data_IF_237139889706
#
_entry.id   IF_237139889706
#
_cell.length_a   1.000
_cell.length_b   1.000
_cell.length_c   1.000
_cell.angle_alpha   90.00
_cell.angle_beta   90.00
_cell.angle_gamma   90.00
#
_symmetry.space_group_name_H-M   'P 1'
#
loop_
_entity.id
_entity.type
_entity.pdbx_description
1 polymer ?
#
# COMPACT_ATOMS: atom_id res chain seq x y z
N UNK A 1 20.44 57.59 1.93
CA UNK A 1 20.67 56.16 0.98
C UNK A 1 19.85 55.22 1.08
N UNK A 2 19.03 54.61 0.79
CA UNK A 2 18.05 53.98 0.94
C UNK A 2 18.12 52.96 0.51
N UNK A 3 18.33 51.91 0.63
CA UNK A 3 18.32 50.64 0.03
C UNK A 3 16.85 49.75 -0.35
N UNK A 4 16.30 49.32 -1.49
CA UNK A 4 15.18 49.72 -2.19
C UNK A 4 14.92 47.50 -1.84
N UNK A 5 14.12 47.39 -1.13
CA UNK A 5 13.40 46.12 -0.14
C UNK A 5 12.46 46.08 -2.07
N UNK A 6 13.15 44.79 -2.20
CA UNK A 6 12.64 44.23 -3.54
C UNK A 6 11.69 43.69 -3.33
N UNK A 7 10.17 43.74 -2.45
CA UNK A 7 9.44 42.68 -2.57
C UNK A 7 9.37 41.96 -3.98
N UNK A 8 9.60 40.85 -3.68
CA UNK A 8 9.34 39.71 -4.42
C UNK A 8 8.07 39.66 -4.58
N UNK A 9 7.61 39.39 -5.57
CA UNK A 9 6.00 39.38 -6.58
C UNK A 9 5.58 37.98 -6.11
N UNK A 10 4.53 37.58 -5.53
CA UNK A 10 3.83 36.17 -5.14
C UNK A 10 3.45 35.95 -6.41
N UNK A 11 3.99 34.42 -6.59
CA UNK A 11 4.08 33.88 -7.53
C UNK A 11 2.17 33.39 -7.54
N UNK A 12 1.27 33.15 -8.62
CA UNK A 12 -0.07 32.88 -8.84
C UNK A 12 0.25 31.47 -8.82
N UNK A 13 -0.31 30.77 -7.33
CA UNK A 13 0.45 29.63 -7.01
C UNK A 13 -0.50 28.45 -7.07
N UNK A 14 -0.36 28.35 -8.60
CA UNK A 14 -0.79 26.30 -8.56
C UNK A 14 0.44 25.55 -7.63
N UNK A 15 -0.29 24.62 -6.78
CA UNK A 15 0.41 23.42 -6.22
C UNK A 15 0.90 22.63 -7.44
N UNK A 16 2.18 22.18 -7.04
CA UNK A 16 2.90 21.20 -7.87
C UNK A 16 2.62 19.58 -7.11
N UNK A 17 1.50 18.32 -8.07
CA UNK A 17 1.74 17.08 -7.19
C UNK A 17 2.77 17.09 -7.33
N UNK A 18 3.81 16.78 -8.25
CA UNK A 18 5.33 16.11 -7.67
C UNK A 18 5.97 16.73 -6.19
N UNK A 19 5.50 17.62 -5.90
CA UNK A 19 5.90 18.50 -4.80
C UNK A 19 5.20 17.79 -3.19
N UNK A 20 3.98 17.39 -3.41
CA UNK A 20 2.81 16.22 -2.96
C UNK A 20 3.31 15.33 -2.33
N UNK A 21 3.85 15.26 -0.78
CA UNK A 21 4.30 13.78 -0.63
C UNK A 21 3.50 12.99 0.49
N UNK A 22 2.89 11.82 -0.08
CA UNK A 22 1.76 11.23 0.90
C UNK A 22 2.07 10.49 2.16
N UNK A 23 3.88 10.22 2.31
CA UNK A 23 4.13 9.60 3.34
C UNK A 23 4.08 10.85 3.87
N UNK A 24 4.19 12.19 3.86
CA UNK A 24 4.62 13.33 4.91
C UNK A 24 3.67 13.99 4.36
N UNK A 25 2.35 13.85 4.09
CA UNK A 25 1.40 14.55 3.85
C UNK A 25 1.12 16.18 4.04
N UNK A 26 0.95 16.80 5.21
CA UNK A 26 0.89 17.76 5.81
C UNK A 26 1.82 18.77 5.81
N UNK A 27 3.07 18.13 5.69
CA UNK A 27 4.41 18.39 6.01
C UNK A 27 4.68 19.08 4.36
N UNK A 28 4.57 18.32 3.24
CA UNK A 28 5.02 18.77 2.16
C UNK A 28 3.37 19.81 1.28
N UNK A 29 3.02 19.51 1.74
CA UNK A 29 1.56 20.17 1.57
C UNK A 29 1.78 21.78 2.15
N UNK A 30 2.28 21.50 3.23
CA UNK A 30 2.57 22.98 3.80
C UNK A 30 3.36 24.05 3.14
N UNK A 31 4.57 23.25 2.94
CA UNK A 31 6.18 23.21 2.31
C UNK A 31 5.78 24.04 0.81
N UNK A 32 5.08 23.34 -0.19
CA UNK A 32 4.39 23.72 -1.33
C UNK A 32 3.44 25.14 -0.98
N UNK A 33 2.55 24.95 -0.26
CA UNK A 33 2.14 26.12 -0.27
C UNK A 33 2.39 27.39 -0.17
N UNK A 34 3.33 27.89 0.75
CA UNK A 34 4.26 28.40 1.39
C UNK A 34 4.90 29.00 0.16
N UNK A 35 5.54 28.16 -0.34
CA UNK A 35 6.55 28.14 -1.59
C UNK A 35 5.39 28.80 -3.14
N UNK A 36 4.32 28.51 -2.98
CA UNK A 36 3.68 28.84 -3.95
C UNK A 36 2.42 30.08 -4.09
N UNK A 37 2.77 30.60 -2.63
CA UNK A 37 2.72 31.57 -2.00
C UNK A 37 1.13 31.66 -1.17
N UNK A 38 0.76 30.85 -1.57
CA UNK A 38 -1.15 30.31 -1.02
C UNK A 38 -0.64 30.23 0.52
N UNK A 39 0.14 29.98 1.24
CA UNK A 39 0.14 30.16 2.36
C UNK A 39 1.51 31.56 2.76
N UNK A 40 1.37 31.82 3.84
CA UNK A 40 2.27 33.33 4.48
C UNK A 40 2.48 32.94 5.10
N UNK A 41 3.80 34.02 5.88
CA UNK A 41 4.96 33.59 6.74
C UNK A 41 3.74 33.45 8.25
N UNK A 42 2.76 34.25 8.51
CA UNK A 42 2.25 34.26 9.89
C UNK A 42 1.49 32.99 9.93
N UNK A 43 0.87 32.50 9.16
CA UNK A 43 0.19 31.10 8.86
C UNK A 43 0.76 30.00 9.39
N UNK A 44 2.22 30.25 8.29
CA UNK A 44 3.33 28.92 8.77
C UNK A 44 4.09 29.13 10.09
N UNK A 45 4.40 30.01 10.68
CA UNK A 45 4.58 29.67 11.68
C UNK A 45 3.16 29.91 13.12
N UNK A 46 2.11 30.33 12.67
CA UNK A 46 0.77 29.83 13.52
C UNK A 46 0.87 28.58 13.86
N UNK A 47 0.96 27.14 12.35
CA UNK A 47 0.66 26.07 12.33
C UNK A 47 1.96 25.12 13.08
N UNK A 48 3.52 26.03 12.92
CA UNK A 48 4.33 25.52 13.96
C UNK A 48 4.00 25.45 15.47
N UNK A 49 3.65 26.54 16.20
CA UNK A 49 3.09 26.95 16.96
C UNK A 49 2.65 25.85 17.57
N UNK A 50 1.02 25.80 17.07
CA UNK A 50 -0.14 24.33 17.36
C UNK A 50 0.49 23.40 17.50
N UNK A 51 1.29 22.75 15.94
CA UNK A 51 2.21 21.29 16.56
C UNK A 51 2.71 21.23 17.82
N UNK A 52 3.56 22.29 18.13
CA UNK A 52 4.31 22.07 19.45
C UNK A 52 3.25 21.98 20.48
N UNK A 53 2.36 22.45 20.99
CA UNK A 53 1.15 22.32 21.95
C UNK A 53 0.66 21.09 21.39
N UNK A 54 0.39 20.69 20.41
CA UNK A 54 -0.35 19.13 20.57
C UNK A 54 0.96 18.01 21.08
N UNK A 55 2.23 18.50 20.26
CA UNK A 55 3.87 17.55 21.36
C UNK A 55 3.35 17.68 22.37
N UNK A 56 3.32 19.31 23.10
CA UNK A 56 3.17 19.29 25.14
C UNK A 56 2.08 18.55 25.57
N UNK A 57 1.08 18.98 24.79
CA UNK A 57 0.35 18.11 25.81
C UNK A 57 0.14 16.05 25.57
N UNK A 58 0.82 15.84 24.71
CA UNK A 58 0.71 14.65 24.32
C UNK A 58 2.03 13.99 25.39
N UNK A 59 3.73 15.17 25.06
CA UNK A 59 4.36 14.34 26.17
C UNK A 59 3.91 14.63 27.94
N UNK A 60 2.98 15.51 27.96
CA UNK A 60 2.38 16.11 29.61
C UNK A 60 1.56 14.43 29.76
N UNK A 61 0.63 14.01 28.86
CA UNK A 61 0.20 12.60 29.06
C UNK A 61 0.76 11.71 28.82
N UNK A 62 1.46 11.11 28.03
CA UNK A 62 2.79 10.24 27.98
C UNK A 62 3.72 10.07 29.71
N UNK A 63 3.83 11.10 30.19
CA UNK A 63 4.69 11.17 31.00
C UNK A 63 3.77 10.61 32.62
N UNK A 64 2.56 11.10 32.31
CA UNK A 64 1.29 10.88 33.43
C UNK A 64 1.76 12.27 34.33
N UNK A 65 2.33 12.83 32.96
CA UNK A 65 2.36 14.52 34.51
C UNK A 65 3.25 14.22 35.13
N UNK A 66 4.82 13.50 35.41
CA UNK A 66 5.23 13.10 36.06
C UNK A 66 6.34 13.91 35.97
N UNK A 67 7.21 14.35 34.16
CA UNK A 67 7.73 15.01 33.87
C UNK A 67 7.30 15.92 32.65
N UNK A 68 8.05 17.47 32.27
CA UNK A 68 7.32 17.88 30.76
C UNK A 68 8.30 17.85 30.12
N UNK A 69 9.54 16.93 29.83
CA UNK A 69 10.10 16.33 28.94
C UNK A 69 10.44 15.06 28.73
N UNK A 70 10.88 14.50 27.60
CA UNK A 70 11.21 13.24 27.11
C UNK A 70 12.87 13.20 26.14
N UNK A 71 13.37 11.97 25.88
CA UNK A 71 14.20 12.00 25.38
C UNK A 71 14.33 12.95 23.75
N UNK A 72 15.35 13.65 23.57
CA UNK A 72 15.26 13.99 21.84
C UNK A 72 14.20 13.19 20.79
N UNK A 73 14.98 11.92 20.55
CA UNK A 73 14.38 10.75 19.86
C UNK A 73 12.65 10.17 20.12
N UNK A 74 12.39 10.24 21.28
CA UNK A 74 10.99 10.23 21.31
C UNK A 74 10.14 11.40 21.62
N UNK A 75 10.81 12.80 21.61
CA UNK A 75 9.82 14.01 20.75
C UNK A 75 9.79 13.81 19.49
N UNK A 76 10.85 13.62 19.15
CA UNK A 76 10.81 13.42 17.43
C UNK A 76 9.65 12.48 16.83
N UNK A 77 9.84 11.55 17.59
CA UNK A 77 9.16 10.20 16.95
C UNK A 77 7.24 10.22 17.50
N UNK A 78 7.12 10.85 18.70
CA UNK A 78 5.79 11.77 18.99
C UNK A 78 5.09 12.71 17.74
N UNK A 79 6.21 13.64 17.61
CA UNK A 79 6.01 14.63 16.20
C UNK A 79 5.64 13.67 15.12
N UNK A 80 6.07 12.61 15.01
CA UNK A 80 5.95 12.09 13.62
C UNK A 80 4.35 11.43 13.40
N UNK A 81 4.16 11.17 15.06
CA UNK A 81 2.90 10.28 14.72
C UNK A 81 1.58 11.10 14.76
N UNK A 82 1.79 12.41 15.44
CA UNK A 82 1.26 13.86 15.47
C UNK A 82 0.70 13.99 14.31
N UNK A 83 1.68 14.35 13.40
CA UNK A 83 1.69 14.55 11.69
C UNK A 83 1.07 13.60 11.15
N UNK A 84 1.72 12.51 11.08
CA UNK A 84 0.73 10.90 10.38
C UNK A 84 -0.96 11.24 10.91
N UNK A 85 -0.82 12.00 12.29
CA UNK A 85 -2.45 11.55 12.66
C UNK A 85 -3.08 12.45 11.77
N UNK A 86 -2.57 13.71 11.34
CA UNK A 86 -2.87 14.66 10.67
C UNK A 86 -3.11 14.55 9.13
N UNK A 87 -2.24 13.58 8.63
CA UNK A 87 -2.03 13.08 7.40
C UNK A 87 -3.16 12.52 7.26
N UNK A 88 -3.51 11.50 7.82
CA UNK A 88 -4.50 10.61 7.65
C UNK A 88 -5.75 11.37 7.54
N UNK A 89 -5.68 12.11 8.37
CA UNK A 89 -7.40 12.98 7.84
C UNK A 89 -7.04 13.53 6.71
N UNK A 90 -6.52 14.62 6.71
CA UNK A 90 -6.09 15.72 5.05
C UNK A 90 -6.35 14.48 3.99
N UNK A 91 -5.73 13.69 3.86
CA UNK A 91 -5.81 12.36 3.05
C UNK A 91 -7.17 12.29 2.79
N UNK A 92 -7.88 11.94 3.73
CA UNK A 92 -9.40 11.40 3.19
C UNK A 92 -10.48 12.25 2.83
N UNK A 93 -9.86 13.92 2.86
CA UNK A 93 -10.57 14.87 2.00
C UNK A 93 -10.17 14.09 0.16
N UNK A 94 -9.22 13.93 -0.23
CA UNK A 94 -8.99 13.56 -1.48
C UNK A 94 -8.70 14.83 -2.46
N UNK A 95 -8.69 16.06 -1.59
CA UNK A 95 -8.55 16.95 -2.09
C UNK A 95 -7.00 17.76 -1.46
N UNK A 96 -6.16 18.08 -2.27
CA UNK A 96 -5.06 18.74 -1.89
C UNK A 96 -5.40 20.41 -1.49
N UNK A 97 -6.03 20.75 -2.17
CA UNK A 97 -6.80 22.28 -1.89
C UNK A 97 -7.65 22.40 -1.00
N UNK A 98 -8.68 21.03 -0.75
CA UNK A 98 -9.39 21.39 0.86
C UNK A 98 -8.21 21.16 2.07
N UNK A 99 -7.62 20.00 1.64
CA UNK A 99 -7.09 19.84 2.89
C UNK A 99 -5.91 21.00 3.08
N UNK A 100 -5.25 22.04 2.29
CA UNK A 100 -4.53 23.25 2.52
C UNK A 100 -5.70 24.15 3.57
N UNK A 101 -7.34 24.20 2.91
CA UNK A 101 -7.73 25.38 2.96
C UNK A 101 -8.42 25.09 5.08
N UNK A 102 -8.43 23.71 4.87
CA UNK A 102 -8.46 23.80 6.90
C UNK A 102 -7.45 23.44 7.44
N UNK A 103 -6.28 23.48 6.86
CA UNK A 103 -4.67 23.69 7.72
C UNK A 103 -5.06 25.02 7.59
N UNK A 104 -5.22 25.74 6.82
CA UNK A 104 -5.64 27.91 7.01
C UNK A 104 -6.61 28.34 8.06
N UNK A 105 -7.87 27.43 7.99
CA UNK A 105 -9.11 28.04 8.85
C UNK A 105 -9.19 27.28 9.92
N UNK A 106 -9.00 26.01 10.34
CA UNK A 106 -9.23 24.63 11.40
C UNK A 106 -7.91 24.61 12.20
N UNK A 107 -7.91 24.66 13.59
CA UNK A 107 -7.25 24.85 14.43
C UNK A 107 -6.65 23.12 14.41
N UNK A 108 -5.46 22.91 14.20
CA UNK A 108 -4.71 22.08 14.23
C UNK A 108 -4.78 20.69 14.92
N UNK A 109 -5.34 21.17 16.09
CA UNK A 109 -5.35 19.96 17.04
C UNK A 109 -6.69 19.85 17.17
N UNK A 110 -8.07 20.41 16.54
CA UNK A 110 -8.82 19.81 15.98
C UNK A 110 -9.12 18.61 14.63
N UNK A 111 -8.40 19.37 13.74
CA UNK A 111 -7.54 17.92 12.66
C UNK A 111 -6.93 16.78 13.16
N UNK A 112 -6.07 16.89 14.19
CA UNK A 112 -5.44 15.66 15.25
C UNK A 112 -6.51 15.09 15.92
N UNK A 113 -7.77 15.56 16.88
CA UNK A 113 -8.14 14.67 17.01
C UNK A 113 -9.74 13.90 16.21
N UNK A 114 -9.66 14.74 14.79
CA UNK A 114 -10.40 13.93 13.85
C UNK A 114 -9.25 12.88 13.00
N UNK A 115 -8.59 13.09 13.40
CA UNK A 115 -7.58 12.65 12.64
C UNK A 115 -7.57 10.47 13.75
N UNK A 116 -7.52 11.36 15.03
CA UNK A 116 -7.38 9.90 15.82
C UNK A 116 -8.67 9.04 15.93
N UNK A 117 -9.84 9.82 15.58
CA UNK A 117 -11.21 9.28 15.60
C UNK A 117 -11.32 8.27 14.04
N UNK A 118 -10.39 8.82 13.18
CA UNK A 118 -10.52 8.06 11.66
C UNK A 118 -9.55 6.76 11.83
N UNK A 119 -8.47 7.11 12.44
CA UNK A 119 -7.96 6.27 13.10
C UNK A 119 -7.85 4.79 13.27
N UNK A 120 -9.15 5.05 14.46
CA UNK A 120 -9.48 4.49 15.25
C UNK A 120 -10.44 3.41 14.38
N UNK A 121 -11.52 3.99 13.47
CA UNK A 121 -12.17 3.10 12.40
C UNK A 121 -11.53 2.43 12.09
N UNK A 122 -10.21 3.00 11.21
CA UNK A 122 -9.23 1.89 10.33
C UNK A 122 -8.76 1.26 11.07
N UNK A 123 -8.31 1.33 12.95
CA UNK A 123 -8.27 -0.64 13.17
C UNK A 123 -9.08 -1.07 13.28
N UNK A 124 -10.59 -0.90 13.63
CA UNK A 124 -11.70 -1.39 13.58
C UNK A 124 -12.03 -2.25 11.95
N UNK A 125 -11.79 -1.71 11.29
CA UNK A 125 -11.72 -1.89 9.51
C UNK A 125 -10.68 -2.81 9.28
N UNK A 126 -9.36 -2.54 9.88
CA UNK A 126 -8.37 -3.87 9.98
C UNK A 126 -8.78 -4.77 10.15
N UNK A 127 -9.36 -5.06 11.48
CA UNK A 127 -9.92 -5.86 12.16
C UNK A 127 -10.65 -6.92 11.52
N UNK A 128 -11.80 -6.24 10.89
CA UNK A 128 -12.93 -7.10 9.85
C UNK A 128 -12.31 -7.84 8.57
N UNK A 129 -11.29 -6.95 8.17
CA UNK A 129 -10.73 -7.15 7.00
C UNK A 129 -9.79 -8.51 7.20
N UNK A 130 -9.03 -8.52 8.41
CA UNK A 130 -7.96 -9.70 8.83
C UNK A 130 -8.94 -10.71 9.21
N UNK A 131 -9.76 -11.15 9.54
CA UNK A 131 -11.22 -11.72 9.89
C UNK A 131 -11.30 -12.60 8.60
N UNK A 132 -11.38 -11.69 7.38
CA UNK A 132 -12.08 -12.23 5.89
C UNK A 132 -10.92 -12.45 5.85
N UNK A 133 -9.90 -11.91 5.76
CA UNK A 133 -8.57 -12.91 4.38
C UNK A 133 -8.16 -14.09 5.53
N UNK A 134 -8.52 -14.69 6.57
CA UNK A 134 -7.99 -15.48 7.70
C UNK A 134 -9.19 -16.69 6.99
N UNK A 135 -10.26 -16.23 6.68
CA UNK A 135 -11.60 -17.25 6.25
C UNK A 135 -11.44 -17.76 4.73
N UNK A 136 -10.59 -16.22 3.94
CA UNK A 136 -10.10 -17.02 2.67
C UNK A 136 -8.91 -17.63 2.35
N UNK A 137 -8.17 -18.13 3.60
CA UNK A 137 -6.93 -18.57 3.41
C UNK A 137 -6.58 -19.99 2.58
N UNK A 138 -5.56 -19.81 1.95
CA UNK A 138 -5.69 -21.01 1.09
C UNK A 138 -4.92 -22.00 2.05
N UNK A 139 -5.37 -23.02 1.57
CA UNK A 139 -4.82 -24.49 2.37
C UNK A 139 -2.94 -24.90 2.10
N UNK A 140 -2.35 -24.11 1.88
CA UNK A 140 -1.05 -24.44 1.40
C UNK A 140 0.18 -24.21 2.62
N UNK A 141 1.44 -25.09 2.65
CA UNK A 141 2.63 -25.03 3.20
C UNK A 141 3.36 -23.97 2.98
N UNK A 142 2.89 -22.98 2.91
CA UNK A 142 3.86 -21.55 2.82
C UNK A 142 4.18 -20.99 4.17
N UNK A 143 5.22 -21.28 4.90
CA UNK A 143 5.61 -21.02 6.47
C UNK A 143 5.29 -19.42 6.73
N UNK A 144 5.61 -18.44 5.76
CA UNK A 144 5.63 -17.04 5.91
C UNK A 144 4.27 -16.80 5.85
N UNK A 145 3.56 -17.30 4.37
CA UNK A 145 2.33 -16.62 4.65
C UNK A 145 1.50 -17.09 6.01
N UNK A 146 1.32 -18.33 6.32
CA UNK A 146 0.62 -18.59 7.53
C UNK A 146 0.96 -18.24 9.16
N UNK A 147 2.16 -17.93 8.96
CA UNK A 147 3.07 -16.89 10.04
C UNK A 147 2.83 -15.58 10.04
N UNK A 148 2.32 -15.06 8.78
CA UNK A 148 2.10 -13.69 8.72
C UNK A 148 0.11 -13.85 9.07
N UNK A 149 -0.14 -14.51 8.92
CA UNK A 149 -1.68 -14.96 9.19
C UNK A 149 -2.03 -15.15 10.62
N UNK A 150 -1.24 -15.81 11.50
CA UNK A 150 -1.95 -16.14 12.43
C UNK A 150 -0.87 -15.65 13.89
N UNK A 151 -0.01 -15.07 13.60
CA UNK A 151 1.04 -14.19 14.17
C UNK A 151 1.37 -12.95 13.91
N UNK A 152 1.67 -12.42 12.96
CA UNK A 152 2.22 -10.89 12.78
C UNK A 152 0.92 -10.21 12.50
N UNK A 153 -0.04 -10.26 11.89
CA UNK A 153 -1.14 -9.31 11.82
C UNK A 153 -1.88 -9.48 12.91
N UNK A 154 -1.76 -10.12 14.21
CA UNK A 154 -2.14 -10.45 15.04
C UNK A 154 -1.66 -9.47 16.20
N UNK A 155 -0.23 -9.48 16.14
CA UNK A 155 0.70 -8.46 16.88
C UNK A 155 0.53 -6.84 16.52
N UNK A 156 0.51 -7.13 14.89
CA UNK A 156 0.34 -5.22 14.35
C UNK A 156 -0.97 -4.73 14.34
N UNK A 157 -2.25 -5.77 15.09
CA UNK A 157 -3.25 -5.11 15.51
C UNK A 157 -3.82 -4.84 16.81
N UNK A 158 -3.04 -5.87 17.89
CA UNK A 158 -3.25 -5.78 19.43
C UNK A 158 -2.37 -4.75 20.18
N UNK A 159 -0.65 -4.29 19.20
CA UNK A 159 -0.11 -3.55 20.08
C UNK A 159 0.34 -2.03 18.84
N UNK A 160 -0.26 -1.59 18.19
CA UNK A 160 -0.56 -0.39 17.32
C UNK A 160 -0.97 0.49 18.40
N UNK A 161 -0.34 1.24 18.82
CA UNK A 161 -0.26 2.37 19.81
C UNK A 161 -0.54 3.61 18.63
N UNK A 162 -1.95 3.80 18.56
CA UNK A 162 -2.23 4.83 18.25
C UNK A 162 -2.35 6.63 18.61
N UNK A 163 -1.86 6.54 19.68
CA UNK A 163 -1.63 7.86 19.95
C UNK A 163 -0.42 8.37 20.17
N UNK A 164 1.16 7.84 20.55
CA UNK A 164 2.49 8.00 20.35
C UNK A 164 3.53 7.38 19.06
N UNK A 165 2.82 6.18 18.88
CA UNK A 165 3.75 6.00 17.33
C UNK A 165 2.69 4.82 16.52
N UNK A 166 1.57 6.37 16.03
CA UNK A 166 0.78 6.11 15.03
C UNK A 166 1.56 5.56 13.47
N UNK A 167 2.01 6.70 12.89
CA UNK A 167 2.85 5.92 12.04
C UNK A 167 3.79 4.63 11.76
N UNK A 168 3.97 4.26 13.01
CA UNK A 168 4.45 2.90 12.99
C UNK A 168 3.52 1.75 12.93
N UNK A 169 4.27 0.70 12.44
CA UNK A 169 3.50 -0.95 12.22
C UNK A 169 4.75 -1.55 13.60
N UNK A 170 4.03 -2.30 14.54
CA UNK A 170 5.00 -2.88 15.58
C UNK A 170 5.37 -3.98 15.27
N UNK A 171 5.36 -4.67 13.96
CA UNK A 171 5.64 -5.77 13.20
C UNK A 171 5.83 -5.49 11.75
N UNK A 172 6.04 -6.71 10.77
CA UNK A 172 6.22 -6.34 9.32
C UNK A 172 5.99 -7.80 8.66
N UNK A 173 4.83 -8.17 7.86
CA UNK A 173 4.50 -9.34 7.07
C UNK A 173 5.98 -10.06 6.72
N UNK A 174 6.44 -11.08 7.05
CA UNK A 174 6.85 -12.16 6.51
C UNK A 174 6.71 -12.03 5.07
N UNK A 175 5.49 -12.64 4.65
CA UNK A 175 4.93 -12.77 3.57
C UNK A 175 4.93 -11.63 2.63
N UNK A 176 5.21 -11.36 1.29
CA UNK A 176 4.27 -10.19 0.54
C UNK A 176 3.68 -10.09 -0.07
N UNK A 177 2.61 -9.56 -0.42
CA UNK A 177 1.83 -9.69 -1.15
C UNK A 177 2.65 -9.05 -2.73
N UNK A 178 2.37 -9.69 -3.60
CA UNK A 178 2.78 -9.18 -5.55
C UNK A 178 2.80 -7.64 -5.60
N UNK A 179 1.76 -6.65 -5.24
CA UNK A 179 0.94 -5.13 -5.14
C UNK A 179 1.45 -4.75 -4.26
N UNK A 180 2.68 -5.02 -2.84
CA UNK A 180 3.52 -4.16 -1.80
C UNK A 180 3.21 -2.80 -1.61
N UNK A 181 2.58 -1.99 -0.75
CA UNK A 181 2.33 -0.87 -0.43
C UNK A 181 3.42 -0.21 0.50
N UNK A 182 4.57 -0.05 -0.26
CA UNK A 182 5.39 0.28 0.22
C UNK A 182 5.89 2.05 0.57
N UNK A 183 4.92 2.11 -0.01
CA UNK A 183 4.32 4.03 -0.14
C UNK A 183 3.74 4.73 1.16
N UNK A 184 3.29 3.39 2.02
CA UNK A 184 1.61 3.79 3.28
C UNK A 184 3.01 3.21 4.20
N UNK A 185 1.86 3.70 5.27
CA UNK A 185 2.61 3.30 6.77
C UNK A 185 1.19 3.26 8.19
N UNK A 186 2.14 2.99 9.13
CA UNK A 186 1.31 2.87 10.28
C UNK A 186 -0.11 2.33 10.06
N UNK A 187 -1.32 2.29 10.31
CA UNK A 187 -2.31 1.60 10.23
C UNK A 187 -3.07 1.26 7.99
N UNK A 188 -2.67 2.38 7.73
CA UNK A 188 -2.89 2.66 6.44
C UNK A 188 -2.13 1.51 5.67
N UNK A 189 -1.42 1.01 5.75
CA UNK A 189 -0.09 0.04 5.32
C UNK A 189 -0.80 -1.14 5.25
N UNK A 190 -1.38 -1.14 6.88
CA UNK A 190 -1.99 -2.52 7.01
C UNK A 190 -3.32 -2.92 6.11
N UNK A 191 -4.30 -1.68 6.38
CA UNK A 191 -5.37 -1.71 5.20
C UNK A 191 -5.12 -2.38 3.74
N UNK A 192 -4.21 -1.25 3.22
CA UNK A 192 -4.09 -2.16 1.74
C UNK A 192 -3.49 -3.11 1.85
N UNK A 193 -2.37 -3.61 2.74
CA UNK A 193 -1.68 -5.07 2.75
C UNK A 193 -2.59 -6.43 3.33
N UNK A 194 -3.69 -5.90 3.80
CA UNK A 194 -4.79 -6.99 3.86
C UNK A 194 -5.59 -7.00 2.84
N UNK A 195 -5.84 -5.99 2.44
CA UNK A 195 -6.90 -5.68 0.78
C UNK A 195 -6.18 -6.42 -0.62
N UNK A 196 -4.86 -6.21 -0.15
CA UNK A 196 -4.03 -6.97 -1.47
C UNK A 196 -3.93 -8.32 -1.30
N UNK A 197 -3.49 -9.24 0.27
CA UNK A 197 -3.69 -10.26 0.36
C UNK A 197 -4.87 -11.22 0.53
N UNK A 198 -5.74 -10.23 0.88
CA UNK A 198 -7.19 -10.94 0.69
C UNK A 198 -8.17 -11.05 -0.96
N UNK A 199 -7.46 -10.06 -1.75
CA UNK A 199 -7.80 -10.56 -3.21
C UNK A 199 -6.67 -11.90 -3.67
N UNK A 200 -5.26 -11.80 -3.46
CA UNK A 200 -4.53 -12.78 -3.99
C UNK A 200 -5.04 -14.53 -3.27
N UNK A 201 -5.63 -14.24 -2.16
CA UNK A 201 -6.30 -15.29 -1.39
C UNK A 201 -7.50 -16.09 -1.65
N UNK A 202 -8.67 -15.15 -2.44
CA UNK A 202 -9.78 -15.07 -3.44
C UNK A 202 -9.61 -15.78 -4.36
N UNK A 203 -8.59 -14.97 -5.08
CA UNK A 203 -7.78 -15.78 -6.55
C UNK A 203 -7.28 -17.14 -6.61
N UNK A 204 -6.50 -17.54 -5.51
CA UNK A 204 -6.04 -18.70 -5.21
C UNK A 204 -6.60 -19.44 -4.57
N UNK A 205 -8.22 -19.51 -4.20
CA UNK A 205 -9.17 -20.24 -3.86
C UNK A 205 -10.39 -21.10 -4.70
N UNK A 206 -9.44 -20.36 -6.21
CA UNK A 206 -10.91 -21.40 -7.41
C UNK A 206 -9.99 -22.60 -7.44
N UNK A 207 -8.23 -22.80 -6.78
CA UNK A 207 -8.05 -23.84 -7.55
C UNK A 207 -8.08 -25.03 -6.08
N UNK A 208 -7.63 -26.15 -6.52
CA UNK A 208 -7.76 -26.98 -5.52
C UNK A 208 -6.09 -27.18 -4.76
N UNK A 209 -6.30 -27.30 -3.64
CA UNK A 209 -5.19 -27.06 -2.60
C UNK A 209 -3.99 -27.35 -3.02
N UNK A 210 -4.42 -28.92 -3.29
CA UNK A 210 -2.90 -30.23 -3.79
C UNK A 210 -2.53 -29.09 -4.98
N UNK A 211 -3.45 -29.01 -6.09
CA UNK A 211 -2.37 -27.92 -7.59
C UNK A 211 -1.67 -26.77 -6.52
N UNK A 212 -2.09 -26.45 -5.57
CA UNK A 212 -1.18 -24.89 -5.34
C UNK A 212 -0.39 -25.38 -4.59
N UNK A 213 -0.19 -26.49 -3.79
CA UNK A 213 1.22 -26.80 -2.77
C UNK A 213 2.11 -27.11 -3.84
N UNK A 214 1.41 -28.00 -5.02
CA UNK A 214 2.51 -28.33 -5.90
C UNK A 214 3.20 -27.36 -6.71
N UNK A 215 2.58 -26.70 -7.03
CA UNK A 215 2.79 -24.97 -7.56
C UNK A 215 3.99 -24.34 -6.61
N UNK A 216 4.01 -24.40 -5.27
CA UNK A 216 4.69 -24.05 -4.36
C UNK A 216 5.48 -24.34 -4.21
N UNK A 217 5.94 -25.79 -3.85
CA UNK A 217 7.09 -26.83 -4.16
C UNK A 217 8.04 -26.94 -5.43
N UNK A 218 7.50 -26.06 -6.46
CA UNK A 218 8.44 -25.96 -7.98
C UNK A 218 9.38 -24.54 -8.08
N UNK A 219 8.97 -23.84 -6.80
CA UNK A 219 9.31 -22.68 -6.37
C UNK A 219 10.57 -22.62 -5.91
N UNK A 220 11.44 -21.79 -5.88
CA UNK A 220 13.32 -22.08 -5.82
C UNK A 220 12.79 -21.21 -3.99
N UNK A 221 12.47 -20.51 -3.36
CA UNK A 221 11.65 -20.35 -2.03
C UNK A 221 10.35 -20.74 -1.54
N UNK A 222 10.32 -21.23 -0.31
CA UNK A 222 9.03 -21.52 0.55
C UNK A 222 8.83 -19.97 0.57
N UNK A 223 9.38 -19.01 0.33
CA UNK A 223 8.32 -17.82 1.37
C UNK A 223 7.99 -17.24 0.04
N UNK A 224 8.24 -17.49 -1.35
CA UNK A 224 7.66 -16.63 -2.16
C UNK A 224 6.38 -16.51 -2.53
N UNK A 225 5.66 -15.61 -3.14
CA UNK A 225 4.57 -15.44 -3.51
C UNK A 225 4.06 -16.10 -4.55
N UNK A 226 3.14 -17.34 -3.68
CA UNK A 226 2.47 -18.60 -4.74
C UNK A 226 1.65 -17.98 -5.74
N UNK A 227 0.92 -16.66 -5.25
CA UNK A 227 -0.30 -16.25 -6.22
C UNK A 227 0.26 -15.76 -7.34
N UNK A 228 1.57 -15.09 -7.37
CA UNK A 228 1.87 -14.94 -8.79
C UNK A 228 1.89 -15.86 -9.52
N UNK A 229 2.63 -17.16 -9.46
CA UNK A 229 3.13 -18.16 -10.10
C UNK A 229 1.49 -19.09 -10.81
N UNK A 230 0.47 -18.42 -10.04
CA UNK A 230 -1.06 -19.06 -10.04
C UNK A 230 -1.55 -17.83 -11.28
N UNK A 231 -1.16 -17.13 -11.12
CA UNK A 231 -1.98 -15.95 -12.13
C UNK A 231 -1.60 -16.28 -13.45
N UNK A 232 0.44 -16.32 -13.55
CA UNK A 232 0.72 -16.49 -14.54
C UNK A 232 0.28 -17.60 -15.20
N UNK A 233 0.44 -18.64 -14.75
CA UNK A 233 -0.26 -20.13 -14.98
C UNK A 233 -1.47 -20.00 -15.35
N UNK A 234 -2.66 -18.98 -14.76
CA UNK A 234 -3.61 -18.79 -15.45
C UNK A 234 -4.11 -18.21 -16.87
N UNK A 235 -3.08 -17.68 -16.85
CA UNK A 235 -2.99 -16.19 -17.94
C UNK A 235 -2.47 -17.36 -19.31
N UNK A 236 -1.18 -18.10 -18.81
CA UNK A 236 -1.13 -19.47 -19.81
C UNK A 236 -1.73 -19.77 -20.44
N UNK A 237 -2.82 -20.84 -19.55
CA UNK A 237 -3.67 -21.22 -19.93
C UNK A 237 -4.72 -20.65 -20.42
N UNK A 238 -5.13 -19.33 -20.30
CA UNK A 238 -6.11 -19.33 -21.30
C UNK A 238 -5.13 -18.87 -22.63
N UNK A 239 -4.34 -18.33 -22.64
CA UNK A 239 -3.62 -17.81 -23.67
C UNK A 239 -3.63 -19.20 -24.62
N UNK A 240 -3.37 -20.17 -24.17
CA UNK A 240 -2.92 -21.64 -24.41
C UNK A 240 -4.51 -22.32 -24.48
N UNK A 241 -5.61 -21.77 -24.81
CA UNK A 241 -6.40 -22.75 -25.03
C UNK A 241 -6.97 -23.67 -24.15
N UNK A 242 -6.41 -23.71 -22.53
CA UNK A 242 -6.31 -24.40 -21.65
C UNK A 242 -7.31 -24.40 -20.47
N UNK A 243 -7.44 -25.17 -20.01
CA UNK A 243 -7.77 -24.94 -18.56
C UNK A 243 -7.82 -23.97 -17.41
N UNK A 244 -8.56 -22.75 -17.29
CA UNK A 244 -8.02 -21.56 -16.11
C UNK A 244 -8.64 -22.09 -15.22
N UNK A 245 -9.37 -23.25 -14.73
CA UNK A 245 -9.62 -23.44 -13.28
C UNK A 245 -8.82 -24.07 -12.46
N UNK A 246 -7.57 -24.78 -13.35
CA UNK A 246 -6.57 -25.72 -12.69
C UNK A 246 -5.42 -24.99 -12.94
N UNK A 247 -4.42 -25.42 -12.11
CA UNK A 247 -3.27 -25.16 -11.94
C UNK A 247 -2.15 -26.44 -12.64
N UNK A 248 -2.35 -27.57 -12.83
CA UNK A 248 -1.84 -28.52 -13.54
C UNK A 248 -1.25 -28.55 -14.74
N UNK A 249 0.01 -28.87 -15.01
CA UNK A 249 0.90 -28.64 -16.11
C UNK A 249 0.11 -29.07 -17.81
N UNK A 250 -0.27 -28.29 -18.00
CA UNK A 250 -0.63 -29.14 -19.33
C UNK A 250 0.53 -27.82 -21.12
N UNK A 251 1.20 -29.03 -20.66
CA UNK A 251 2.23 -28.61 -21.80
C UNK A 251 1.56 -28.79 -23.43
N UNK A 252 0.73 -28.66 -23.81
CA UNK A 252 0.09 -28.28 -25.21
C UNK A 252 -0.59 -26.82 -25.18
N UNK A 253 -1.02 -26.53 -24.26
CA UNK A 253 -1.41 -25.16 -23.86
C UNK A 253 -0.12 -24.49 -23.83
N UNK A 254 1.04 -24.79 -22.87
CA UNK A 254 1.76 -24.06 -22.13
C UNK A 254 2.79 -23.96 -24.00
N UNK A 255 2.92 -24.92 -24.89
CA UNK A 255 3.69 -24.29 -26.28
C UNK A 255 2.53 -23.53 -26.73
N UNK A 256 1.62 -23.37 -27.06
CA UNK A 256 0.92 -23.21 -27.55
C UNK A 256 0.82 -21.50 -27.08
N UNK A 257 0.82 -20.64 -25.74
CA UNK A 257 0.66 -19.83 -25.01
C UNK A 257 2.23 -19.42 -25.37
N UNK A 258 3.44 -20.04 -25.59
CA UNK A 258 4.57 -19.28 -26.04
C UNK A 258 4.61 -18.96 -27.19
N UNK A 259 4.52 -19.58 -28.15
CA UNK A 259 4.14 -19.33 -29.60
C UNK A 259 3.49 -18.26 -29.55
N UNK A 260 2.38 -17.97 -28.77
CA UNK A 260 1.40 -17.04 -29.40
C UNK A 260 2.06 -15.40 -28.37
N UNK A 261 3.09 -15.82 -27.52
CA UNK A 261 4.15 -14.32 -27.17
C UNK A 261 5.47 -14.55 -28.13
N UNK A 262 5.58 -15.48 -28.50
CA UNK A 262 6.86 -15.20 -29.39
C UNK A 262 6.91 -14.43 -30.47
N UNK A 263 5.50 -14.36 -30.87
CA UNK A 263 5.49 -13.67 -32.48
C UNK A 263 4.83 -12.04 -32.18
N UNK A 264 5.00 -11.42 -31.20
CA UNK A 264 4.70 -10.46 -30.50
C UNK A 264 5.85 -9.44 -29.79
N UNK A 265 5.39 -8.21 -30.06
CA UNK A 265 6.79 -7.11 -29.95
C UNK A 265 5.85 -7.11 -28.18
N UNK A 266 7.23 -6.28 -27.44
CA UNK A 266 7.22 -5.92 -25.81
C UNK A 266 5.95 -5.11 -25.21
N UNK A 267 5.49 -4.11 -26.13
CA UNK A 267 4.56 -3.82 -25.69
C UNK A 267 3.46 -4.12 -25.99
N UNK A 268 2.87 -5.48 -27.11
CA UNK A 268 1.44 -6.33 -27.53
C UNK A 268 1.76 -7.07 -26.17
N UNK A 269 2.76 -7.85 -25.72
CA UNK A 269 2.92 -8.29 -24.55
C UNK A 269 2.09 -8.48 -23.93
N UNK A 270 2.81 -7.27 -23.48
CA UNK A 270 1.76 -6.70 -21.88
C UNK A 270 0.60 -6.09 -22.08
N UNK A 271 0.07 -6.09 -23.32
CA UNK A 271 -1.36 -5.18 -23.35
C UNK A 271 -2.08 -6.56 -23.59
N UNK A 272 -1.52 -7.65 -24.31
CA UNK A 272 -2.48 -9.59 -24.32
C UNK A 272 -2.23 -10.24 -22.80
N UNK A 273 -1.65 -9.83 -22.29
CA UNK A 273 -1.42 -10.26 -20.66
C UNK A 273 -2.42 -9.22 -19.66
N UNK A 274 -2.79 -8.14 -20.01
CA UNK A 274 -3.61 -7.18 -19.30
C UNK A 274 -5.01 -7.69 -19.59
N UNK A 275 -4.92 -7.88 -20.90
CA UNK A 275 -6.74 -8.24 -21.67
C UNK A 275 -6.76 -9.81 -21.44
N UNK A 276 -5.90 -10.11 -21.43
CA UNK A 276 -6.06 -12.07 -20.96
C UNK A 276 -6.52 -12.03 -19.20
N UNK A 277 -5.93 -11.25 -18.09
CA UNK A 277 -5.74 -11.09 -17.11
C UNK A 277 -7.78 -10.48 -16.73
N UNK A 278 -8.26 -9.28 -17.31
CA UNK A 278 -9.63 -8.58 -17.58
C UNK A 278 -10.63 -10.18 -17.82
N UNK A 279 -10.00 -11.15 -19.04
CA UNK A 279 -11.39 -12.03 -18.91
C UNK A 279 -11.22 -12.95 -18.37
N UNK A 280 -10.39 -13.56 -17.99
CA UNK A 280 -10.19 -14.94 -16.90
C UNK A 280 -10.70 -14.37 -15.16
N UNK A 281 -11.08 -12.98 -14.96
CA UNK A 281 -11.01 -12.26 -13.81
C UNK A 281 -12.79 -11.47 -13.98
N UNK A 282 -13.40 -11.83 -15.31
CA UNK A 282 -14.91 -11.15 -15.72
C UNK A 282 -15.83 -11.06 -14.59
N UNK A 283 -15.92 -12.01 -14.30
CA UNK A 283 -16.52 -12.65 -12.92
C UNK A 283 -16.51 -12.91 -11.70
N UNK A 284 -15.38 -12.07 -11.06
CA UNK A 284 -14.97 -11.81 -10.03
C UNK A 284 -15.42 -10.34 -9.16
N UNK A 285 -15.70 -10.51 -8.12
CA UNK A 285 -15.90 -9.13 -7.24
C UNK A 285 -14.52 -8.20 -7.77
N UNK A 286 -15.33 -6.80 -7.80
CA UNK A 286 -14.89 -5.72 -8.76
C UNK A 286 -13.08 -5.54 -8.10
N UNK A 287 -12.87 -5.69 -6.55
CA UNK A 287 -11.77 -5.32 -6.51
C UNK A 287 -11.27 -6.12 -6.74
N UNK A 288 -10.83 -7.85 -6.63
CA UNK A 288 -9.96 -8.90 -7.12
C UNK A 288 -9.80 -8.53 -8.39
N UNK A 289 -10.69 -8.58 -9.23
CA UNK A 289 -10.02 -7.87 -10.78
C UNK A 289 -9.43 -6.66 -11.03
N UNK A 290 -9.55 -5.59 -10.05
CA UNK A 290 -8.69 -4.75 -10.23
C UNK A 290 -7.44 -5.05 -9.40
N UNK A 291 -7.22 -5.85 -8.77
CA UNK A 291 -5.99 -6.80 -7.97
C UNK A 291 -5.39 -6.79 -8.65
N UNK A 292 -5.96 -7.83 -9.41
CA UNK A 292 -5.16 -8.98 -10.72
C UNK A 292 -5.25 -8.05 -12.27
N UNK A 293 -5.60 -7.25 -12.41
CA UNK A 293 -5.18 -6.09 -13.35
C UNK A 293 -4.31 -5.31 -12.89
N UNK A 294 -3.83 -4.53 -11.94
CA UNK A 294 -3.36 -3.83 -11.46
C UNK A 294 -1.85 -4.72 -11.58
N UNK A 295 -1.54 -5.90 -10.85
CA UNK A 295 -0.77 -7.09 -10.96
C UNK A 295 0.04 -7.31 -12.51
N UNK A 296 -1.32 -7.37 -13.67
CA UNK A 296 -0.80 -7.60 -15.02
C UNK A 296 0.13 -6.31 -15.55
N UNK A 297 -0.51 -5.52 -15.18
CA UNK A 297 -0.27 -4.40 -15.84
C UNK A 297 1.58 -3.66 -15.44
N UNK A 298 1.46 -3.95 -14.00
CA UNK A 298 2.74 -3.92 -13.16
C UNK A 298 3.85 -5.15 -13.78
N UNK A 299 3.77 -6.39 -13.60
CA UNK A 299 4.86 -7.67 -13.84
C UNK A 299 4.52 -8.60 -14.98
N UNK A 300 3.53 -7.46 -16.34
CA UNK A 300 2.90 -8.01 -17.08
C UNK A 300 4.41 -8.68 -18.48
N UNK A 301 5.18 -8.20 -18.11
CA UNK A 301 6.35 -8.19 -18.76
C UNK A 301 7.15 -9.57 -18.34
N UNK A 302 7.76 -9.85 -16.76
CA UNK A 302 7.95 -10.68 -16.32
C UNK A 302 6.95 -12.46 -16.53
N UNK A 303 5.73 -12.09 -16.50
CA UNK A 303 5.12 -12.95 -16.90
C UNK A 303 5.04 -13.36 -18.32
N UNK A 304 4.91 -12.46 -19.39
CA UNK A 304 5.07 -12.96 -20.77
C UNK A 304 6.41 -13.25 -21.00
N UNK A 305 7.45 -13.10 -20.01
CA UNK A 305 8.60 -13.58 -20.30
C UNK A 305 8.85 -15.19 -20.06
N UNK A 306 8.24 -15.53 -18.54
CA UNK A 306 8.21 -16.53 -17.71
C UNK A 306 7.01 -17.80 -19.24
N UNK A 307 6.24 -17.07 -19.36
CA UNK A 307 4.92 -17.75 -20.67
C UNK A 307 5.80 -18.44 -22.22
N UNK A 308 6.94 -17.36 -22.51
CA UNK A 308 7.54 -17.42 -23.58
C UNK A 308 8.53 -18.58 -23.37
N UNK A 309 9.16 -18.36 -22.26
CA UNK A 309 10.48 -19.63 -21.71
C UNK A 309 9.71 -20.74 -21.76
N UNK A 310 8.33 -21.40 -21.70
CA UNK A 310 7.37 -22.50 -21.67
C UNK A 310 7.47 -23.26 -20.25
N UNK A 311 8.33 -21.89 -18.87
CA UNK A 311 7.46 -22.43 -17.92
C UNK A 311 7.29 -21.25 -17.31
N UNK A 312 5.70 -21.06 -17.10
CA UNK A 312 5.13 -19.92 -16.50
C UNK A 312 5.12 -20.16 -15.20
N UNK A 313 5.19 -21.17 -14.70
CA UNK A 313 5.46 -21.37 -12.64
C UNK A 313 6.56 -21.00 -12.49
N UNK A 314 7.51 -20.82 -13.26
CA UNK A 314 9.20 -20.22 -12.74
C UNK A 314 8.71 -18.23 -12.80
N UNK A 315 7.54 -18.35 -12.86
CA UNK A 315 7.64 -16.68 -13.06
C UNK A 315 8.13 -15.85 -11.43
N UNK A 316 8.96 -15.15 -11.30
CA UNK A 316 9.63 -14.29 -10.50
C UNK A 316 9.26 -13.30 -10.97
N UNK A 317 9.54 -12.12 -9.84
CA UNK A 317 8.89 -10.49 -10.00
C UNK A 317 10.05 -10.34 -8.55
N UNK A 318 11.13 -9.38 -9.11
CA UNK A 318 12.04 -9.21 -8.25
C UNK A 318 10.93 -7.56 -7.35
N UNK A 319 11.06 -7.62 -6.35
CA UNK A 319 10.45 -6.58 -5.50
C UNK A 319 12.00 -5.69 -5.29
N UNK A 320 11.84 -4.94 -5.82
CA UNK A 320 13.03 -3.88 -6.25
C UNK A 320 12.76 -3.08 -4.67
N UNK A 321 14.08 -3.23 -3.93
CA UNK A 321 13.63 -2.35 -2.09
C UNK A 321 13.50 -0.68 -2.88
#
# INVERSE_FOLDING_TARGET
MIERTTAKIPPSGRMEKKNIRYSHYAESLITEAYRVGLLDRAERERLKNELAEILKKNIERYTSASSASVSTDRGEDMIRSVLYTVDVYLMSLSSDTGALELLRTVPMETLYYRGIRLIRSYVFKSAGLYVRTRNARSAVSCEAYNQTLDQKIRGMLSRYDLFYAAHKMPAFPDYHTVLMPTKLCGILFLIRYLQNLYAESLFCRRFEAGELEVLRQRRLSSDENFYFAALTLTIAHALGDGDITSLSRDENADKRAAAVIKRLSEGEKRRLVSETAEQITANDPPFVRTYVLRCAEKYGKQMAEAIRSGDPAAAEYAQKP
#
